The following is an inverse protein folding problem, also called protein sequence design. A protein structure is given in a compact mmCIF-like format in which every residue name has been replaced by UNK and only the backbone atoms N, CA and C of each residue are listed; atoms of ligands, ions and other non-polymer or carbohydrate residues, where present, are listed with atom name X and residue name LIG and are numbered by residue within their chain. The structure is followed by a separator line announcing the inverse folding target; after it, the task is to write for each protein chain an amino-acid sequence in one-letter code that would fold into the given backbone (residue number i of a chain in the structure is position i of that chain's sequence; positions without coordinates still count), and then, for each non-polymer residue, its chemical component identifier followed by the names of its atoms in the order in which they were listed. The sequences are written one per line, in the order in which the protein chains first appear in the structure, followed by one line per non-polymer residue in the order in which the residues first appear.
data_IF_827844661405
#
_entry.id   IF_827844661405
#
_cell.length_a   1.000
_cell.length_b   1.000
_cell.length_c   1.000
_cell.angle_alpha   90.00
_cell.angle_beta   90.00
_cell.angle_gamma   90.00
#
_symmetry.space_group_name_H-M   'P 1'
#
loop_
_entity.id
_entity.type
_entity.pdbx_description
1 polymer ?
#
# COMPACT_ATOMS: atom_id res chain seq x y z
N UNK A 1 32.43 -6.96 -10.69
CA UNK A 1 31.26 -6.42 -9.60
C UNK A 1 30.91 -5.74 -10.76
N UNK A 2 29.37 -5.56 -11.04
CA UNK A 2 28.89 -4.86 -11.89
C UNK A 2 28.69 -3.14 -10.70
N UNK A 3 28.81 -2.42 -11.85
CA UNK A 3 29.02 -1.27 -10.73
C UNK A 3 27.58 -0.15 -11.16
N UNK A 4 27.17 0.40 -9.72
CA UNK A 4 25.44 1.25 -10.19
C UNK A 4 25.81 2.10 -11.31
N UNK A 5 26.52 2.49 -12.03
CA UNK A 5 26.38 3.48 -13.32
C UNK A 5 25.91 2.06 -14.27
N UNK A 6 26.41 1.34 -14.55
CA UNK A 6 26.18 -0.36 -15.43
C UNK A 6 24.46 -0.36 -15.00
N UNK A 7 24.16 -0.86 -13.84
CA UNK A 7 22.75 -0.76 -13.67
C UNK A 7 21.84 0.47 -13.48
N UNK A 8 22.13 1.69 -13.75
CA UNK A 8 21.54 2.66 -14.04
C UNK A 8 21.26 2.90 -15.73
N UNK A 9 22.30 2.11 -16.43
CA UNK A 9 22.03 2.62 -17.85
C UNK A 9 21.40 1.38 -18.50
N UNK A 10 21.57 0.24 -17.57
CA UNK A 10 20.33 -0.74 -18.04
C UNK A 10 18.61 -0.71 -18.17
N UNK A 11 18.62 0.25 -16.58
CA UNK A 11 17.24 0.79 -16.03
C UNK A 11 16.38 1.53 -17.32
N UNK A 12 15.30 1.19 -17.89
CA UNK A 12 14.59 1.79 -18.82
C UNK A 12 13.14 2.72 -17.96
N UNK A 13 12.94 2.28 -16.96
CA UNK A 13 11.94 2.91 -16.28
C UNK A 13 12.77 3.03 -14.42
N UNK A 14 12.79 4.34 -14.42
CA UNK A 14 13.28 5.19 -13.14
C UNK A 14 12.38 6.50 -12.50
N UNK A 15 12.87 6.61 -11.28
CA UNK A 15 12.54 8.18 -11.03
C UNK A 15 13.19 9.10 -11.62
N UNK A 16 12.89 10.18 -11.91
CA UNK A 16 13.45 11.63 -12.35
C UNK A 16 14.65 11.83 -11.65
N UNK A 17 15.43 12.57 -12.26
CA UNK A 17 16.94 12.93 -12.09
C UNK A 17 16.60 14.06 -11.18
N UNK A 18 15.72 15.02 -11.02
CA UNK A 18 15.31 15.80 -10.53
C UNK A 18 14.92 15.45 -9.10
N UNK A 19 15.23 16.27 -7.87
CA UNK A 19 14.71 16.19 -6.50
C UNK A 19 13.57 16.95 -6.22
N UNK A 20 12.10 15.99 -6.03
CA UNK A 20 10.78 17.41 -5.71
C UNK A 20 11.83 17.79 -4.71
N UNK A 21 10.65 18.83 -4.32
CA UNK A 21 10.90 20.01 -3.33
C UNK A 21 10.07 19.53 -2.48
N UNK A 22 10.21 19.77 -1.11
CA UNK A 22 9.56 19.16 0.31
C UNK A 22 8.16 19.89 0.38
N UNK A 23 7.01 19.05 0.59
CA UNK A 23 5.55 19.19 0.71
C UNK A 23 5.41 19.71 1.93
N UNK A 24 4.61 20.75 2.29
CA UNK A 24 3.93 20.85 4.10
C UNK A 24 3.09 19.44 3.68
N UNK A 25 2.32 19.29 5.23
CA UNK A 25 1.18 18.25 5.38
C UNK A 25 0.32 19.56 5.31
N UNK A 26 -1.14 19.46 5.27
CA UNK A 26 -2.23 19.68 5.54
C UNK A 26 -2.91 19.56 7.14
N UNK A 27 -2.92 20.72 7.51
CA UNK A 27 -3.48 20.74 9.19
C UNK A 27 -5.46 19.78 9.34
N UNK A 28 -5.31 18.95 9.83
CA UNK A 28 -6.32 18.03 10.40
C UNK A 28 -6.51 17.19 9.34
N UNK A 29 -5.67 16.73 8.36
CA UNK A 29 -5.45 15.47 8.07
C UNK A 29 -5.17 14.45 8.72
N UNK A 30 -5.62 13.27 8.79
CA UNK A 30 -5.18 12.01 9.97
C UNK A 30 -3.96 11.73 9.48
N UNK A 31 -2.96 11.17 10.52
CA UNK A 31 -1.40 10.61 10.21
C UNK A 31 -1.15 9.52 11.08
N UNK A 32 -0.35 8.53 10.73
CA UNK A 32 -0.10 6.92 11.20
C UNK A 32 0.42 7.72 12.32
N UNK A 33 0.43 6.94 13.89
CA UNK A 33 1.09 7.20 14.70
C UNK A 33 2.52 6.06 14.58
N UNK A 34 3.28 6.76 15.59
CA UNK A 34 4.55 6.16 15.37
C UNK A 34 4.99 4.87 15.36
N UNK A 35 5.96 4.21 14.81
CA UNK A 35 5.75 2.49 15.11
C UNK A 35 6.91 2.34 15.69
N UNK A 36 7.84 3.52 16.11
CA UNK A 36 8.94 3.09 16.89
C UNK A 36 10.31 2.42 16.08
N UNK A 37 11.32 2.54 16.61
CA UNK A 37 12.55 2.60 15.96
C UNK A 37 13.84 1.33 16.98
N UNK A 38 13.56 0.38 15.96
CA UNK A 38 13.87 -0.93 16.66
C UNK A 38 15.42 -1.54 15.98
N UNK A 39 15.65 -0.94 15.25
CA UNK A 39 16.78 -1.09 14.47
C UNK A 39 17.95 -1.36 14.91
N UNK A 40 18.89 -2.05 14.60
CA UNK A 40 20.64 -1.26 15.36
C UNK A 40 21.22 -0.99 14.35
N UNK A 41 22.31 -1.01 14.52
CA UNK A 41 23.44 0.30 13.34
C UNK A 41 23.56 -0.31 12.15
N UNK A 42 23.37 -1.96 12.03
CA UNK A 42 23.67 -2.49 11.12
C UNK A 42 22.39 -2.14 9.91
N UNK A 43 21.36 -2.72 10.98
CA UNK A 43 19.98 -2.65 10.40
C UNK A 43 19.94 -1.14 9.80
N UNK A 44 20.08 -0.24 10.40
CA UNK A 44 19.68 1.32 10.25
C UNK A 44 20.35 1.63 8.83
N UNK A 45 21.84 1.01 8.16
CA UNK A 45 22.39 1.53 7.35
C UNK A 45 22.16 0.42 6.10
N UNK A 46 21.45 -0.90 5.87
CA UNK A 46 20.68 -1.50 5.63
C UNK A 46 19.55 -0.60 5.09
N UNK A 47 18.64 -0.40 5.91
CA UNK A 47 17.26 0.31 5.70
C UNK A 47 17.27 0.95 4.97
N UNK A 48 18.69 2.19 5.44
CA UNK A 48 18.88 3.61 4.28
C UNK A 48 19.09 3.25 2.69
N UNK A 49 19.98 1.98 3.23
CA UNK A 49 20.39 1.62 1.58
C UNK A 49 19.02 1.35 0.45
N UNK A 50 18.88 0.46 1.33
CA UNK A 50 17.18 -0.10 0.86
C UNK A 50 16.39 1.03 0.27
N UNK A 51 16.18 2.05 0.99
CA UNK A 51 15.68 3.27 0.40
C UNK A 51 16.21 3.85 -0.48
N UNK A 52 17.33 4.41 -0.81
CA UNK A 52 18.20 5.14 -1.52
C UNK A 52 18.47 4.35 -3.02
N UNK A 53 18.33 2.75 -2.62
CA UNK A 53 18.46 2.17 -4.24
C UNK A 53 17.21 2.37 -5.33
N UNK A 54 16.66 3.45 -4.95
CA UNK A 54 15.45 4.32 -5.94
C UNK A 54 16.07 5.08 -6.34
N UNK A 55 16.99 6.10 -5.98
CA UNK A 55 16.95 7.33 -6.22
C UNK A 55 18.71 7.58 -6.75
N UNK A 56 18.73 8.43 -7.75
CA UNK A 56 20.53 8.55 -8.22
C UNK A 56 21.83 8.76 -7.18
N UNK A 57 22.89 8.47 -7.12
CA UNK A 57 23.61 8.19 -6.10
C UNK A 57 23.61 10.22 -5.68
N UNK A 58 23.89 10.48 -6.46
CA UNK A 58 23.84 11.95 -6.69
C UNK A 58 23.02 13.27 -5.69
N UNK A 59 21.52 12.72 -5.24
CA UNK A 59 20.89 12.72 -4.00
C UNK A 59 20.93 12.07 -2.96
N UNK A 60 22.22 10.87 -2.67
CA UNK A 60 21.94 10.21 -1.51
C UNK A 60 22.42 11.08 0.11
N UNK A 61 23.45 11.88 -0.03
CA UNK A 61 23.98 12.83 0.42
C UNK A 61 22.99 13.85 1.28
N UNK A 62 22.07 14.45 0.56
CA UNK A 62 20.82 15.07 0.71
C UNK A 62 19.95 14.28 0.83
N UNK A 63 19.29 13.44 0.85
CA UNK A 63 18.41 12.15 1.25
C UNK A 63 18.74 12.01 2.69
N UNK A 64 19.87 10.88 2.70
CA UNK A 64 20.48 10.30 4.26
C UNK A 64 19.93 10.70 5.42
N UNK A 65 20.42 11.95 5.57
CA UNK A 65 19.47 12.80 6.93
C UNK A 65 18.08 12.62 6.50
N UNK A 66 17.14 13.09 5.71
CA UNK A 66 15.30 12.97 5.89
C UNK A 66 15.01 11.42 6.21
N UNK A 67 15.62 10.97 5.33
CA UNK A 67 15.06 9.10 5.64
C UNK A 67 16.04 8.68 6.64
N UNK A 68 16.69 9.17 7.35
CA UNK A 68 17.22 8.68 9.21
C UNK A 68 16.53 9.32 9.88
N UNK A 69 15.75 10.44 9.38
CA UNK A 69 15.27 11.03 10.43
C UNK A 69 13.56 10.58 10.46
N UNK A 70 13.14 10.47 9.42
CA UNK A 70 11.70 9.48 9.12
C UNK A 70 12.10 8.47 9.79
N UNK A 71 12.80 8.00 9.97
CA UNK A 71 12.75 6.42 10.24
C UNK A 71 13.16 6.24 11.39
N UNK A 72 13.39 7.65 12.48
CA UNK A 72 13.88 7.66 14.13
C UNK A 72 12.86 7.94 14.42
N UNK A 73 12.09 8.85 13.75
CA UNK A 73 10.31 9.76 14.32
C UNK A 73 9.16 8.59 14.56
N UNK A 74 9.36 8.36 12.87
CA UNK A 74 8.16 7.18 12.76
C UNK A 74 8.19 5.76 12.39
N UNK A 75 9.58 5.07 12.93
CA UNK A 75 9.66 3.74 12.64
C UNK A 75 9.62 3.75 10.99
N UNK A 76 9.73 3.97 10.09
CA UNK A 76 9.46 4.15 8.19
C UNK A 76 10.40 4.97 7.72
N UNK A 77 10.51 4.57 6.83
CA UNK A 77 11.38 5.66 5.49
C UNK A 77 9.71 6.03 4.55
N UNK A 78 9.37 6.51 4.83
CA UNK A 78 8.20 6.85 3.82
C UNK A 78 8.49 7.66 2.45
N UNK A 79 9.22 8.63 2.46
CA UNK A 79 9.98 9.21 1.31
C UNK A 79 9.02 10.38 1.16
N UNK A 80 8.58 11.20 2.30
CA UNK A 80 7.48 11.91 1.83
C UNK A 80 7.87 13.03 0.69
N UNK A 81 9.15 13.73 1.11
CA UNK A 81 9.57 14.36 -0.35
C UNK A 81 8.94 14.15 -1.66
N UNK A 82 8.61 12.49 -2.14
CA UNK A 82 8.66 12.28 -3.30
C UNK A 82 7.01 11.81 -3.39
N UNK A 83 5.76 12.40 -2.28
CA UNK A 83 4.67 12.30 -2.76
C UNK A 83 4.20 13.48 -3.30
N UNK A 84 3.44 12.94 -4.80
CA UNK A 84 2.37 13.86 -5.64
C UNK A 84 1.73 15.03 -4.73
N UNK A 85 1.94 16.52 -5.66
CA UNK A 85 1.11 17.87 -5.08
C UNK A 85 -0.09 17.59 -5.02
N UNK A 86 -0.83 18.10 -3.75
CA UNK A 86 -2.46 17.63 -3.72
C UNK A 86 -3.15 16.57 -3.64
N UNK A 87 -4.31 16.80 -3.36
CA UNK A 87 -4.77 15.40 -2.72
C UNK A 87 -5.09 14.41 -4.06
N UNK A 88 -4.55 13.15 -3.70
CA UNK A 88 -5.10 12.35 -4.40
C UNK A 88 -6.83 11.60 -4.57
N UNK A 89 -7.01 11.90 -5.58
CA UNK A 89 -8.62 10.85 -5.74
C UNK A 89 -8.47 10.70 -7.27
N UNK A 90 -9.15 9.31 -7.41
CA UNK A 90 -9.27 8.44 -8.33
C UNK A 90 -10.05 9.57 -9.45
N UNK A 91 -9.58 9.50 -10.54
CA UNK A 91 -10.01 10.28 -11.95
C UNK A 91 -10.69 9.43 -12.77
N UNK A 92 -11.82 9.94 -13.73
CA UNK A 92 -12.25 9.31 -15.20
C UNK A 92 -11.17 8.65 -15.47
N UNK A 93 -11.03 7.16 -16.04
CA UNK A 93 -10.26 6.18 -16.73
C UNK A 93 -9.45 6.94 -17.74
N UNK A 94 -10.01 7.89 -18.44
CA UNK A 94 -9.46 8.44 -19.26
C UNK A 94 -8.35 9.76 -19.59
N UNK A 95 -8.24 9.99 -18.49
CA UNK A 95 -7.43 11.00 -18.12
C UNK A 95 -6.23 10.54 -17.73
N UNK A 96 -6.30 8.58 -17.19
CA UNK A 96 -4.52 7.98 -17.05
C UNK A 96 -3.99 7.51 -18.03
N UNK A 97 -2.94 8.06 -18.06
CA UNK A 97 -1.67 7.54 -19.00
C UNK A 97 -1.57 6.21 -19.00
N UNK A 98 -1.36 5.36 -20.05
CA UNK A 98 -1.22 3.85 -20.00
C UNK A 98 -1.18 3.73 -21.69
N UNK A 99 -0.57 2.49 -21.82
CA UNK A 99 -0.44 1.77 -22.93
C UNK A 99 -0.99 0.58 -23.03
N UNK A 100 -2.14 0.27 -22.18
CA UNK A 100 -3.39 -0.83 -22.08
C UNK A 100 -4.36 -0.40 -20.97
N UNK A 101 -5.69 -0.67 -20.87
CA UNK A 101 -6.46 -0.16 -20.10
C UNK A 101 -6.61 -0.36 -18.90
N UNK A 102 -5.91 -1.94 -18.92
CA UNK A 102 -5.51 -2.60 -17.35
C UNK A 102 -4.51 -1.18 -16.46
N UNK A 103 -3.43 -0.84 -16.89
CA UNK A 103 -2.40 -0.15 -16.29
C UNK A 103 -3.10 1.40 -15.84
N UNK A 104 -3.70 1.45 -16.95
CA UNK A 104 -4.86 2.64 -16.26
C UNK A 104 -5.91 2.47 -15.15
N UNK A 105 -6.34 1.47 -15.13
CA UNK A 105 -7.14 0.91 -14.19
C UNK A 105 -6.66 0.82 -12.98
N UNK A 106 -5.40 -0.14 -12.53
CA UNK A 106 -4.59 -0.40 -11.57
C UNK A 106 -4.46 1.14 -11.08
N UNK A 107 -3.92 2.26 -11.96
CA UNK A 107 -3.87 3.69 -11.40
C UNK A 107 -4.50 4.50 -10.40
N UNK A 108 -5.68 4.04 -11.29
CA UNK A 108 -7.38 4.61 -10.51
C UNK A 108 -7.41 3.94 -9.15
N UNK A 109 -7.52 2.62 -9.46
CA UNK A 109 -7.74 2.10 -7.95
C UNK A 109 -7.04 2.16 -7.05
N UNK A 110 -5.24 2.26 -7.31
CA UNK A 110 -4.37 2.90 -6.39
C UNK A 110 -4.91 4.68 -6.19
N UNK A 111 -4.93 5.39 -6.51
CA UNK A 111 -5.66 6.55 -6.42
C UNK A 111 -6.79 6.17 -5.41
N UNK A 112 -7.94 5.63 -5.74
CA UNK A 112 -9.04 5.05 -4.88
C UNK A 112 -8.84 5.10 -3.64
N UNK A 113 -7.87 3.62 -3.43
CA UNK A 113 -7.47 3.78 -2.14
C UNK A 113 -6.36 4.23 -1.36
N UNK A 114 -6.04 5.68 -2.12
CA UNK A 114 -5.06 6.64 -1.38
C UNK A 114 -5.83 7.99 -1.42
N UNK A 115 -6.98 7.82 -1.96
CA UNK A 115 -7.90 9.56 -1.96
C UNK A 115 -7.95 9.51 -0.31
N UNK A 116 -7.81 11.18 0.09
CA UNK A 116 -8.36 11.77 1.22
C UNK A 116 -9.31 11.34 2.35
N UNK A 117 -10.56 11.13 0.78
CA UNK A 117 -11.67 10.94 1.90
C UNK A 117 -11.96 8.90 2.44
N UNK A 118 -10.86 8.57 1.54
CA UNK A 118 -10.90 6.71 1.94
C UNK A 118 -10.21 6.33 2.80
N UNK A 119 -8.68 6.75 2.72
CA UNK A 119 -7.95 6.45 3.14
C UNK A 119 -7.79 6.31 4.54
N UNK A 120 -7.04 5.57 5.50
CA UNK A 120 -7.14 6.24 6.81
C UNK A 120 -5.85 6.75 7.47
N UNK A 121 -4.93 6.83 6.51
CA UNK A 121 -3.83 7.33 6.50
C UNK A 121 -3.20 8.08 5.30
N UNK A 122 -3.68 8.59 4.37
CA UNK A 122 -3.26 8.58 2.77
C UNK A 122 -1.57 9.12 2.78
N UNK A 123 -1.12 9.97 3.93
CA UNK A 123 0.28 10.76 3.70
C UNK A 123 1.34 9.44 3.80
N UNK A 124 0.88 7.88 4.59
CA UNK A 124 1.36 7.10 5.02
C UNK A 124 1.57 6.13 4.17
N UNK A 125 0.58 6.19 3.04
CA UNK A 125 0.02 5.29 2.55
C UNK A 125 -1.26 3.70 2.74
N UNK A 126 -1.28 4.25 4.00
CA UNK A 126 -2.09 3.15 4.80
C UNK A 126 -3.55 3.62 4.52
N UNK A 127 -4.28 2.90 3.98
CA UNK A 127 -5.75 2.48 3.83
C UNK A 127 -6.73 2.26 4.29
N UNK A 128 -6.59 1.38 5.20
CA UNK A 128 -7.78 0.44 6.51
C UNK A 128 -6.27 -0.21 7.62
N UNK A 129 -6.80 -0.62 8.41
CA UNK A 129 -6.34 -1.39 9.37
C UNK A 129 -5.51 -1.04 10.19
N UNK A 130 -4.82 0.13 10.19
CA UNK A 130 -3.71 0.95 11.05
C UNK A 130 -2.31 0.45 10.46
N UNK A 131 -2.36 -0.65 9.44
CA UNK A 131 -0.75 -0.63 8.76
C UNK A 131 -0.90 -1.33 7.39
N UNK A 132 -2.56 -2.11 7.23
CA UNK A 132 -2.63 -2.14 5.87
C UNK A 132 -2.79 -0.78 4.27
N UNK A 133 -1.42 -1.03 4.01
CA UNK A 133 -1.10 -0.44 3.46
C UNK A 133 -1.23 -0.66 1.41
N UNK A 134 -0.65 0.38 0.84
CA UNK A 134 -0.41 0.55 -0.86
C UNK A 134 0.81 -0.39 -1.43
N UNK A 135 1.61 0.39 -0.61
CA UNK A 135 3.13 -0.25 -0.57
C UNK A 135 3.72 0.33 0.56
N UNK A 136 5.02 0.70 0.15
CA UNK A 136 5.89 1.10 1.67
C UNK A 136 5.86 2.47 1.46
N UNK A 137 6.57 2.73 0.23
CA UNK A 137 7.04 4.15 0.60
C UNK A 137 6.44 5.15 -0.74
N UNK A 138 6.52 6.28 -0.60
CA UNK A 138 5.93 7.33 -1.92
C UNK A 138 7.23 6.88 -2.77
N UNK A 139 8.01 6.48 -3.50
CA UNK A 139 9.20 6.12 -4.27
C UNK A 139 8.63 5.10 -4.81
N UNK A 140 8.59 4.29 -4.11
CA UNK A 140 7.65 2.77 -5.00
C UNK A 140 6.58 3.14 -5.82
N UNK A 141 5.39 3.48 -4.85
CA UNK A 141 4.19 4.07 -5.31
C UNK A 141 4.39 5.00 -6.83
N UNK A 142 5.89 6.00 -6.84
CA UNK A 142 5.61 6.88 -8.22
C UNK A 142 6.40 6.05 -9.30
N UNK A 143 7.17 4.62 -8.90
CA UNK A 143 7.97 4.01 -9.64
C UNK A 143 7.02 2.96 -10.33
N UNK A 144 5.95 2.59 -9.23
CA UNK A 144 4.82 1.91 -9.75
C UNK A 144 4.21 2.71 -10.90
N UNK A 145 3.66 3.72 -10.63
CA UNK A 145 2.93 4.29 -11.23
C UNK A 145 3.70 4.39 -12.87
N UNK A 146 4.79 4.73 -13.08
CA UNK A 146 5.90 4.94 -14.20
C UNK A 146 5.52 3.09 -14.91
N UNK A 147 5.91 2.31 -13.93
CA UNK A 147 5.43 0.89 -14.84
C UNK A 147 4.16 0.79 -14.99
N UNK A 148 2.72 0.75 -14.44
CA UNK A 148 1.55 0.81 -15.26
C UNK A 148 1.25 1.73 -16.26
N UNK A 149 2.21 2.63 -16.52
CA UNK A 149 2.21 3.59 -17.61
C UNK A 149 2.58 3.08 -18.99
N UNK A 150 4.14 2.29 -18.91
CA UNK A 150 4.32 1.36 -19.71
C UNK A 150 3.55 0.01 -19.99
N UNK A 151 3.41 -0.05 -19.47
CA UNK A 151 2.70 -1.87 -19.35
C UNK A 151 1.60 -1.83 -20.70
N UNK A 152 2.44 -3.02 -21.30
CA UNK A 152 1.36 -3.65 -22.74
C UNK A 152 0.71 -5.18 -22.12
N UNK A 153 0.02 -5.25 -22.92
CA UNK A 153 -1.13 -6.42 -22.74
C UNK A 153 -0.01 -7.74 -22.72
N UNK A 154 0.89 -7.45 -23.15
CA UNK A 154 1.20 -8.84 -22.91
C UNK A 154 2.79 -8.86 -22.48
N UNK A 155 2.45 -8.06 -21.09
CA UNK A 155 3.38 -8.24 -20.05
C UNK A 155 2.68 -8.11 -18.68
N UNK A 156 3.24 -8.38 -17.71
CA UNK A 156 2.77 -8.80 -16.16
C UNK A 156 3.93 -7.94 -15.26
N UNK A 157 3.51 -6.94 -14.58
CA UNK A 157 3.63 -6.16 -13.38
C UNK A 157 4.09 -7.19 -12.11
N UNK A 158 5.06 -7.66 -11.61
CA UNK A 158 5.38 -8.30 -10.48
C UNK A 158 5.90 -7.01 -9.02
N UNK A 159 5.11 -7.95 -8.33
CA UNK A 159 5.35 -6.68 -6.56
C UNK A 159 5.65 -7.32 -6.32
N UNK A 160 5.81 -6.72 -5.11
CA UNK A 160 7.23 -7.85 -3.92
C UNK A 160 6.70 -7.00 -2.78
N UNK A 161 5.76 -7.29 -1.91
CA UNK A 161 5.42 -6.04 -0.75
C UNK A 161 5.62 -5.06 -1.04
N UNK A 162 5.07 -3.94 -2.00
CA UNK A 162 5.20 -2.97 -2.44
C UNK A 162 6.50 -2.53 -3.87
N UNK A 163 7.46 -2.94 -3.28
CA UNK A 163 8.34 -3.11 -4.47
C UNK A 163 8.07 -3.40 -5.88
N UNK A 164 8.20 -2.32 -6.83
CA UNK A 164 7.90 -3.04 -8.54
C UNK A 164 9.10 -3.86 -9.19
N UNK A 165 8.99 -5.26 -9.14
CA UNK A 165 10.17 -5.86 -9.28
C UNK A 165 10.82 -5.73 -10.73
N UNK A 166 9.53 -5.99 -11.45
CA UNK A 166 9.88 -5.16 -12.84
C UNK A 166 8.69 -5.68 -14.08
N UNK A 167 8.63 -5.68 -14.61
CA UNK A 167 7.61 -5.59 -16.22
C UNK A 167 8.38 -7.43 -17.18
N UNK A 168 7.86 -8.21 -16.89
CA UNK A 168 7.87 -9.73 -17.41
C UNK A 168 7.04 -9.84 -18.95
N UNK A 169 7.42 -10.53 -19.77
CA UNK A 169 6.48 -11.03 -20.93
C UNK A 169 5.35 -12.14 -20.50
N UNK A 170 4.41 -11.84 -21.24
CA UNK A 170 3.69 -12.85 -20.77
C UNK A 170 2.79 -12.71 -21.82
N UNK A 171 1.26 -13.85 -22.05
CA UNK A 171 0.21 -13.74 -22.81
C UNK A 171 -1.12 -12.73 -22.19
N UNK A 172 -1.46 -11.79 -23.37
CA UNK A 172 -3.07 -11.09 -23.60
C UNK A 172 -4.24 -11.90 -22.33
N UNK A 173 -4.09 -13.01 -22.28
CA UNK A 173 -4.90 -13.86 -21.35
C UNK A 173 -4.48 -13.80 -19.55
N UNK A 174 -2.94 -13.74 -19.55
CA UNK A 174 -2.60 -14.07 -18.04
C UNK A 174 -2.93 -12.80 -17.34
N UNK A 175 -3.03 -12.52 -15.78
CA UNK A 175 -2.68 -11.16 -15.04
C UNK A 175 -2.09 -10.44 -15.38
N UNK A 176 -2.58 -8.79 -15.23
CA UNK A 176 -1.78 -7.81 -15.79
C UNK A 176 -0.46 -7.44 -14.46
N UNK A 177 -1.06 -7.87 -13.62
CA UNK A 177 -0.23 -7.56 -12.20
C UNK A 177 -0.26 -8.66 -11.21
N UNK A 178 0.87 -9.29 -10.45
CA UNK A 178 0.70 -10.37 -9.49
C UNK A 178 1.36 -9.68 -8.37
N UNK A 179 0.94 -9.38 -7.26
CA UNK A 179 1.04 -8.88 -5.91
C UNK A 179 0.94 -9.91 -4.70
N UNK A 180 2.36 -9.53 -4.19
CA UNK A 180 2.63 -10.94 -2.70
C UNK A 180 2.96 -9.36 -1.71
N UNK A 181 2.20 -9.81 -0.82
CA UNK A 181 2.33 -8.69 0.41
C UNK A 181 2.14 -9.07 1.30
N UNK A 182 3.98 -8.89 2.47
CA UNK A 182 4.21 -9.95 3.65
C UNK A 182 4.29 -10.94 3.99
N UNK A 183 4.96 -11.45 2.78
CA UNK A 183 5.06 -13.22 2.51
C UNK A 183 6.46 -13.48 3.48
N UNK A 184 6.54 -13.86 4.45
CA UNK A 184 7.44 -13.86 5.27
C UNK A 184 7.79 -16.01 5.21
N UNK A 185 8.93 -16.21 5.77
CA UNK A 185 8.80 -17.42 6.00
C UNK A 185 8.77 -17.99 7.40
N UNK A 186 8.03 -19.33 7.42
CA UNK A 186 7.02 -19.34 8.40
C UNK A 186 8.01 -19.08 9.83
N UNK A 187 9.25 -19.75 9.84
CA UNK A 187 10.25 -19.36 11.21
C UNK A 187 9.98 -17.91 12.11
N UNK A 188 10.45 -16.66 10.82
CA UNK A 188 10.22 -15.23 11.01
C UNK A 188 8.99 -14.81 10.57
N UNK A 189 7.64 -15.68 10.50
CA UNK A 189 6.40 -14.79 10.09
C UNK A 189 5.44 -14.40 11.44
N UNK A 190 6.03 -13.70 12.25
CA UNK A 190 5.47 -13.39 13.42
C UNK A 190 6.19 -11.44 13.38
N UNK A 191 4.89 -11.07 14.05
CA UNK A 191 4.82 -9.59 14.20
C UNK A 191 6.36 -8.86 14.77
N UNK A 192 7.42 -9.58 15.69
CA UNK A 192 8.16 -8.71 16.26
C UNK A 192 9.45 -8.80 14.92
N UNK A 193 9.84 -10.13 13.92
CA UNK A 193 10.75 -10.13 12.87
C UNK A 193 10.24 -9.22 11.92
N UNK A 194 8.64 -9.24 11.53
CA UNK A 194 7.67 -8.60 10.31
C UNK A 194 7.82 -7.26 10.45
N UNK A 195 7.87 -6.73 11.85
CA UNK A 195 8.34 -5.00 12.11
C UNK A 195 9.70 -4.21 11.65
N UNK A 196 10.56 -5.30 11.93
CA UNK A 196 11.98 -5.17 11.67
C UNK A 196 12.03 -5.17 10.32
N UNK A 197 11.84 -6.33 9.52
CA UNK A 197 11.67 -6.50 7.96
C UNK A 197 11.04 -5.11 7.09
N UNK A 198 9.99 -4.49 7.92
CA UNK A 198 9.16 -3.54 7.02
C UNK A 198 10.17 -2.28 7.73
N UNK A 199 10.57 -1.88 8.49
CA UNK A 199 11.74 -1.50 8.99
C UNK A 199 12.35 -0.71 7.91
N UNK A 200 12.83 -1.81 7.71
CA UNK A 200 14.25 -2.16 6.73
C UNK A 200 13.93 -2.12 5.35
N UNK A 201 12.48 -1.80 4.93
CA UNK A 201 11.84 -1.59 3.59
C UNK A 201 11.81 -3.07 2.49
N UNK A 202 11.78 -4.14 3.15
CA UNK A 202 11.55 -5.41 2.57
C UNK A 202 10.44 -6.17 2.99
N UNK A 203 9.50 -5.94 3.64
CA UNK A 203 8.05 -6.05 3.80
C UNK A 203 7.11 -4.95 3.80
N UNK A 204 5.74 -5.40 3.59
CA UNK A 204 4.83 -4.57 4.11
C UNK A 204 3.74 -5.16 4.40
N UNK A 205 2.43 -4.81 5.01
CA UNK A 205 1.14 -5.63 5.20
C UNK A 205 -0.01 -5.07 4.53
N UNK A 206 -0.17 -5.39 3.56
CA UNK A 206 -1.73 -4.99 2.20
C UNK A 206 -2.70 -5.67 2.92
N UNK A 207 -3.06 -5.67 4.28
CA UNK A 207 -4.16 -6.34 4.33
C UNK A 207 -4.94 -7.16 2.99
N UNK A 208 -6.07 -6.96 2.89
CA UNK A 208 -6.85 -7.59 1.86
C UNK A 208 -6.92 -6.55 0.59
N UNK A 209 -7.19 -5.60 0.90
CA UNK A 209 -7.63 -4.61 -0.34
C UNK A 209 -7.15 -3.46 -0.68
N UNK A 210 -6.11 -3.27 0.89
CA UNK A 210 -5.23 -1.94 0.80
C UNK A 210 -4.11 -2.69 -0.41
N UNK A 211 -3.32 -3.55 -0.15
CA UNK A 211 -1.94 -3.62 -0.76
C UNK A 211 -2.49 -3.93 -2.65
N UNK A 212 -4.16 -4.94 -2.16
CA UNK A 212 -3.98 -5.56 -4.04
C UNK A 212 -5.12 -4.20 -4.06
N UNK A 213 -5.10 -3.21 -4.37
CA UNK A 213 -5.64 -2.00 -4.69
C UNK A 213 -7.18 -1.99 -5.42
N UNK A 214 -7.74 -2.82 -4.53
CA UNK A 214 -9.38 -2.83 -4.26
C UNK A 214 -9.88 -2.32 -3.16
N UNK A 215 -10.12 -1.39 -2.43
CA UNK A 215 -10.90 -1.11 -1.37
C UNK A 215 -12.04 0.12 -1.70
N UNK A 216 -13.02 -0.30 -1.16
CA UNK A 216 -13.81 0.97 -1.99
C UNK A 216 -14.29 1.83 -0.59
N UNK A 217 -13.85 1.84 0.90
CA UNK A 217 -14.74 1.85 1.36
C UNK A 217 -15.31 1.12 2.58
N UNK A 218 -16.57 1.67 3.36
CA UNK A 218 -16.87 1.00 4.59
C UNK A 218 -18.03 0.21 3.99
N UNK A 219 -18.61 0.07 2.52
CA UNK A 219 -20.00 -0.27 1.92
C UNK A 219 -19.63 -2.11 2.00
N UNK A 220 -18.24 -2.43 1.88
CA UNK A 220 -18.03 -4.14 2.12
C UNK A 220 -18.54 -4.06 3.52
N UNK A 221 -18.10 -3.77 4.72
CA UNK A 221 -18.16 -3.99 5.78
C UNK A 221 -19.51 -3.72 6.06
N UNK A 222 -20.25 -3.02 6.05
CA UNK A 222 -21.74 -2.51 6.10
C UNK A 222 -22.75 -4.09 5.47
N UNK A 223 -22.28 -4.43 4.54
CA UNK A 223 -22.89 -5.78 3.12
C UNK A 223 -22.65 -6.73 4.16
N UNK A 224 -21.48 -6.76 4.35
CA UNK A 224 -21.17 -8.42 5.20
C UNK A 224 -22.10 -8.53 6.61
N UNK A 225 -21.90 -7.44 7.61
CA UNK A 225 -22.63 -7.55 8.96
C UNK A 225 -24.24 -7.19 8.81
N UNK A 226 -24.80 -6.80 7.69
CA UNK A 226 -26.16 -6.86 7.15
C UNK A 226 -26.67 -8.18 7.05
N UNK A 227 -25.61 -9.57 6.37
CA UNK A 227 -25.55 -10.36 5.99
C UNK A 227 -25.70 -11.26 7.30
N UNK A 228 -24.84 -11.04 7.72
CA UNK A 228 -24.40 -11.94 9.22
C UNK A 228 -25.45 -12.01 10.08
N UNK A 229 -26.24 -10.16 10.06
CA UNK A 229 -27.28 -10.33 11.35
C UNK A 229 -28.61 -10.86 10.95
N UNK A 230 -28.48 -10.91 8.97
CA UNK A 230 -30.24 -11.37 8.89
C UNK A 230 -29.52 -13.21 8.86
N UNK A 231 -28.59 -13.55 8.67
CA UNK A 231 -28.56 -14.94 8.69
C UNK A 231 -28.65 -15.57 10.29
N UNK A 232 -28.21 -14.48 10.93
CA UNK A 232 -28.51 -14.97 12.34
C UNK A 232 -29.80 -14.92 12.99
N UNK A 233 -30.44 -14.08 12.59
CA UNK A 233 -32.04 -13.63 12.75
C UNK A 233 -32.85 -14.84 12.13
N UNK A 234 -32.57 -15.26 10.78
CA UNK A 234 -33.66 -16.30 10.39
C UNK A 234 -32.95 -17.45 10.70
N UNK A 235 -32.08 -18.29 11.31
CA UNK A 235 -31.44 -19.18 12.00
C UNK A 235 -31.94 -19.17 13.41
N UNK A 236 -31.77 -17.92 14.00
CA UNK A 236 -31.93 -18.23 15.76
C UNK A 236 -33.64 -17.47 16.23
N UNK A 237 -33.92 -16.74 14.88
CA UNK A 237 -35.13 -15.86 15.76
C UNK A 237 -36.86 -16.26 14.51
N UNK A 238 -36.63 -16.95 13.84
CA UNK A 238 -37.42 -17.52 12.53
C UNK A 238 -37.67 -16.38 11.53
N UNK A 239 -36.77 -15.36 11.71
CA UNK A 239 -37.03 -14.05 10.48
C UNK A 239 -37.58 -14.86 9.31
N UNK A 240 -38.55 -14.69 8.73
CA UNK A 240 -39.08 -14.68 7.11
C UNK A 240 -38.03 -14.87 6.31
N UNK A 241 -38.46 -14.99 5.03
CA UNK A 241 -37.11 -15.12 3.76
C UNK A 241 -37.33 -13.76 3.42
N UNK A 242 -38.64 -13.30 3.31
CA UNK A 242 -39.00 -12.14 2.84
C UNK A 242 -38.55 -10.84 3.44
N UNK A 243 -37.49 -10.91 4.47
CA UNK A 243 -37.21 -9.79 5.12
C UNK A 243 -37.98 -9.02 6.01
N UNK A 244 -39.38 -9.06 6.47
CA UNK A 244 -40.48 -9.33 7.56
C UNK A 244 -39.67 -9.26 8.98
N UNK A 245 -39.51 -8.08 9.85
CA UNK A 245 -39.03 -8.25 10.74
C UNK A 245 -40.06 -8.52 11.76
N UNK A 246 -40.32 -9.56 12.32
CA UNK A 246 -41.15 -9.40 13.97
C UNK A 246 -40.42 -9.87 15.13
N UNK A 247 -41.30 -8.09 15.52
CA UNK A 247 -40.53 -7.44 16.78
C UNK A 247 -40.22 -8.27 17.70
N UNK A 248 -38.80 -8.68 17.56
CA UNK A 248 -38.14 -9.66 18.47
C UNK A 248 -37.95 -8.80 19.69
N UNK A 249 -38.92 -9.59 20.66
CA UNK A 249 -38.52 -9.57 22.40
C UNK A 249 -37.70 -10.39 22.77
N UNK A 250 -36.38 -9.88 22.86
CA UNK A 250 -35.47 -10.53 23.18
C UNK A 250 -35.74 -10.59 24.84
N UNK A 251 -36.09 -11.87 25.19
CA UNK A 251 -35.95 -12.53 26.65
C UNK A 251 -34.60 -12.54 27.03
N UNK A 252 -34.48 -11.79 28.33
CA UNK A 252 -33.33 -12.40 28.68
C UNK A 252 -32.08 -13.15 29.15
N UNK A 253 -30.97 -13.28 28.63
CA UNK A 253 -30.31 -13.75 28.87
C UNK A 253 -30.00 -15.07 30.21
N UNK A 254 -30.46 -16.22 30.10
CA UNK A 254 -30.04 -17.29 30.96
C UNK A 254 -28.62 -17.13 31.79
N UNK A 255 -27.61 -16.29 31.61
CA UNK A 255 -26.64 -16.27 32.46
C UNK A 255 -26.64 -15.23 33.13
N UNK A 256 -27.28 -15.24 34.30
CA UNK A 256 -27.63 -14.75 35.40
C UNK A 256 -27.97 -15.39 36.45
N UNK A 257 -27.00 -16.65 36.63
CA UNK A 257 -27.53 -17.49 37.86
C UNK A 257 -25.81 -17.72 38.61
#
# INVERSE_FOLDING_TARGET
MLKNSNISQAMKIRLDDELPEKQPFLEGIRRAPARGFRLNRNQTETALRNALRYIPEQHHTTLVPEFLDELKTYGRIYGYRFRPKGHIKALPIEEYKGKCLAGKAFQLMIDNNLDFDVALYPYELVTYGETGSVCHDWMQLCLVKKYLQELTEEQTLVMQSGHPLGLFKSAPDNPRVIITNGLMVGLYDNPDDWEIAAQMGVSSYGQMTAGGWMYIGSQGIVHGTYNTLLAGARKMCGVPADGTWPVCSLSPPVWAA
#
